data_IF_088650413942
#
_entry.id   IF_088650413942
#
_cell.length_a   1.000
_cell.length_b   1.000
_cell.length_c   1.000
_cell.angle_alpha   90.00
_cell.angle_beta   90.00
_cell.angle_gamma   90.00
#
_symmetry.space_group_name_H-M   'P 1'
#
loop_
_entity.id
_entity.type
_entity.pdbx_description
1 polymer ?
#
# COMPACT_ATOMS: atom_id res chain seq x y z
N UNK A 1 16.87 -16.75 -26.59
CA UNK A 1 17.24 -15.34 -27.02
C UNK A 1 15.57 -15.04 -27.12
N UNK A 2 15.34 -13.95 -27.04
CA UNK A 2 14.11 -13.13 -27.05
C UNK A 2 13.74 -12.08 -27.98
N UNK A 3 12.67 -12.17 -29.00
CA UNK A 3 13.15 -11.16 -29.93
C UNK A 3 11.53 -10.34 -30.05
N UNK A 4 11.50 -8.95 -29.39
CA UNK A 4 10.58 -8.01 -29.93
C UNK A 4 10.23 -6.89 -30.59
N UNK A 5 9.51 -6.81 -31.19
CA UNK A 5 9.19 -5.39 -32.11
C UNK A 5 8.44 -4.58 -31.53
N UNK A 6 8.81 -3.16 -30.60
CA UNK A 6 8.00 -2.47 -29.72
C UNK A 6 7.12 -1.57 -30.76
N UNK A 7 5.56 -0.97 -30.35
CA UNK A 7 5.26 -0.76 -31.13
C UNK A 7 6.03 0.80 -32.01
N UNK A 8 6.60 1.22 -31.85
CA UNK A 8 7.60 2.11 -32.29
C UNK A 8 8.30 1.69 -33.78
N UNK A 9 8.40 0.41 -33.48
CA UNK A 9 9.07 -0.67 -35.05
C UNK A 9 10.64 -0.48 -34.60
N UNK A 10 11.09 -0.79 -32.92
CA UNK A 10 12.01 -0.64 -32.56
C UNK A 10 12.48 -2.14 -32.29
N UNK A 11 13.36 -2.38 -33.02
CA UNK A 11 13.30 -4.17 -32.51
C UNK A 11 14.39 -4.22 -31.01
N UNK A 12 13.35 -4.84 -30.16
CA UNK A 12 14.66 -5.32 -28.94
C UNK A 12 14.85 -6.74 -29.02
N UNK A 13 16.35 -7.06 -28.68
CA UNK A 13 17.08 -8.38 -28.74
C UNK A 13 17.38 -8.15 -26.49
N UNK A 14 16.63 -9.43 -25.97
CA UNK A 14 17.50 -9.73 -24.91
C UNK A 14 17.99 -10.86 -24.81
N UNK A 15 19.59 -10.76 -24.04
CA UNK A 15 20.06 -11.82 -24.11
C UNK A 15 21.55 -11.53 -23.09
N UNK A 16 21.11 -11.66 -21.73
CA UNK A 16 21.64 -11.18 -20.50
C UNK A 16 21.93 -9.32 -20.52
N UNK A 17 22.03 -8.81 -22.20
CA UNK A 17 22.03 -7.48 -21.52
C UNK A 17 20.65 -6.84 -22.74
N UNK A 18 20.31 -5.85 -22.79
CA UNK A 18 19.68 -5.21 -23.87
C UNK A 18 19.84 -4.65 -25.22
N UNK A 19 19.55 -5.16 -26.09
CA UNK A 19 20.08 -4.66 -27.48
C UNK A 19 18.94 -3.95 -28.03
N UNK A 20 19.30 -2.68 -28.93
CA UNK A 20 17.83 -2.00 -29.54
C UNK A 20 18.57 -2.16 -30.86
N UNK A 21 18.27 -2.29 -31.93
CA UNK A 21 18.45 -2.40 -33.46
C UNK A 21 17.18 -0.98 -33.86
N UNK A 22 17.89 0.11 -34.59
CA UNK A 22 17.36 0.85 -35.19
C UNK A 22 16.93 0.47 -36.61
N UNK A 23 15.57 0.41 -37.33
CA UNK A 23 15.32 -0.05 -38.75
C UNK A 23 16.25 0.69 -39.95
N UNK A 24 17.34 1.61 -40.05
CA UNK A 24 18.73 0.96 -40.72
C UNK A 24 20.03 0.28 -39.93
N UNK A 25 19.48 -0.66 -40.63
CA UNK A 25 20.93 -1.60 -40.45
C UNK A 25 22.02 -1.64 -39.86
N UNK A 26 22.23 -1.03 -38.91
CA UNK A 26 23.31 -1.22 -38.01
C UNK A 26 23.76 -1.55 -37.25
N UNK A 27 24.50 -2.35 -36.49
CA UNK A 27 24.83 -3.22 -35.95
C UNK A 27 24.18 -3.42 -34.22
N UNK A 28 23.24 -3.60 -33.74
CA UNK A 28 22.77 -4.01 -31.97
C UNK A 28 23.43 -2.85 -31.50
N UNK A 29 22.77 -2.46 -30.61
CA UNK A 29 23.47 -0.71 -29.46
C UNK A 29 23.09 -1.72 -28.17
N UNK A 30 23.89 -1.81 -27.17
CA UNK A 30 23.69 -2.05 -25.78
C UNK A 30 23.12 -1.14 -25.02
N UNK A 31 22.16 -1.27 -24.49
CA UNK A 31 21.03 0.41 -23.35
C UNK A 31 21.52 -0.52 -22.24
N UNK A 32 21.34 -1.48 -22.02
CA UNK A 32 21.30 -1.64 -20.45
C UNK A 32 22.49 -3.21 -20.43
N UNK A 33 23.14 -2.96 -19.51
CA UNK A 33 23.19 -4.79 -18.87
C UNK A 33 22.48 -5.33 -17.76
N UNK A 34 22.21 -6.76 -17.59
CA UNK A 34 21.50 -7.70 -16.79
C UNK A 34 20.92 -6.60 -15.27
N UNK A 35 21.83 -6.30 -14.90
CA UNK A 35 20.87 -5.80 -13.32
C UNK A 35 20.08 -4.62 -14.08
N UNK A 36 20.40 -3.84 -14.80
CA UNK A 36 19.71 -2.61 -15.22
C UNK A 36 18.13 -3.49 -16.23
N UNK A 37 18.70 -3.94 -16.61
CA UNK A 37 17.02 -4.56 -17.24
C UNK A 37 16.43 -5.05 -16.35
N UNK A 38 17.04 -5.70 -15.35
CA UNK A 38 16.33 -6.34 -14.03
C UNK A 38 15.30 -5.13 -13.03
N UNK A 39 16.31 -3.97 -12.89
CA UNK A 39 15.08 -2.93 -12.18
C UNK A 39 14.58 -2.49 -13.15
N UNK A 40 14.56 -2.18 -14.65
CA UNK A 40 14.00 -1.68 -16.01
C UNK A 40 12.25 -2.37 -14.96
N UNK A 41 12.64 -3.73 -15.21
CA UNK A 41 11.15 -4.98 -15.47
C UNK A 41 10.37 -4.72 -14.45
N UNK A 42 11.23 -4.28 -12.67
CA UNK A 42 10.66 -3.94 -11.85
C UNK A 42 9.63 -2.56 -11.97
N UNK A 43 10.34 -1.82 -12.58
CA UNK A 43 9.91 -0.26 -12.85
C UNK A 43 8.92 -0.36 -13.61
N UNK A 44 8.32 -1.05 -14.66
CA UNK A 44 7.28 -1.10 -15.36
C UNK A 44 6.31 -2.13 -14.75
N UNK A 45 6.86 -2.72 -14.27
CA UNK A 45 5.88 -3.79 -13.11
C UNK A 45 5.27 -3.24 -12.48
N UNK A 46 5.97 -2.28 -11.64
CA UNK A 46 5.44 -1.02 -10.78
C UNK A 46 4.44 -0.16 -11.67
N UNK A 47 4.97 0.62 -12.24
CA UNK A 47 3.85 1.32 -13.24
C UNK A 47 2.57 0.98 -13.48
N UNK A 48 3.10 -0.24 -13.84
CA UNK A 48 1.31 -1.04 -14.43
C UNK A 48 0.76 -1.35 -13.13
N UNK A 49 1.14 -2.15 -11.56
CA UNK A 49 0.55 -2.49 -10.89
C UNK A 49 -0.29 -0.98 -10.23
N UNK A 50 0.61 0.25 -10.49
CA UNK A 50 -0.16 1.28 -10.10
C UNK A 50 -1.33 1.81 -11.18
N UNK A 51 -1.01 1.72 -12.34
CA UNK A 51 -2.19 1.87 -12.78
C UNK A 51 -3.43 1.30 -13.08
N UNK A 52 -3.67 -0.20 -13.06
CA UNK A 52 -4.25 -1.15 -11.99
C UNK A 52 -5.13 -0.94 -10.70
N UNK A 53 -4.37 -0.09 -10.12
CA UNK A 53 -4.96 0.17 -8.54
C UNK A 53 -4.79 -1.15 -7.69
N UNK A 54 -3.53 -2.07 -8.04
CA UNK A 54 -3.16 -3.56 -7.52
C UNK A 54 -1.48 -3.01 -6.62
N UNK A 55 -1.81 -3.56 -5.49
CA UNK A 55 -0.51 -4.03 -4.71
C UNK A 55 -0.16 -5.49 -5.11
N UNK A 56 1.18 -5.35 -5.06
CA UNK A 56 1.79 -6.90 -5.31
C UNK A 56 2.50 -7.10 -4.14
N UNK A 57 2.46 -8.55 -3.31
CA UNK A 57 3.23 -8.95 -1.92
C UNK A 57 4.49 -9.01 -2.53
N UNK A 58 5.58 -8.03 -2.14
CA UNK A 58 6.84 -8.01 -2.27
C UNK A 58 7.65 -9.50 -2.05
N UNK A 59 7.42 -10.67 -1.22
CA UNK A 59 7.92 -11.91 -0.40
C UNK A 59 7.17 -13.03 -1.83
N UNK A 60 6.00 -12.76 -2.00
CA UNK A 60 5.35 -13.80 -2.95
C UNK A 60 4.50 -12.81 -4.32
N UNK A 61 5.85 -12.59 -5.18
CA UNK A 61 4.95 -11.74 -6.19
C UNK A 61 3.96 -12.00 -7.32
N UNK A 62 3.94 -13.36 -7.58
CA UNK A 62 2.94 -14.31 -7.74
C UNK A 62 1.41 -14.05 -7.53
N UNK A 63 1.13 -13.24 -6.37
CA UNK A 63 0.14 -13.02 -5.43
C UNK A 63 -0.04 -11.31 -5.63
N UNK A 64 -1.03 -10.82 -6.48
CA UNK A 64 -1.24 -9.37 -6.15
C UNK A 64 -2.51 -9.19 -5.66
N UNK A 65 -3.28 -8.02 -4.77
CA UNK A 65 -4.55 -7.71 -4.33
C UNK A 65 -4.98 -6.50 -4.61
N UNK A 66 -6.34 -6.23 -4.92
CA UNK A 66 -6.95 -5.31 -5.39
C UNK A 66 -7.80 -5.12 -4.53
N UNK A 67 -8.20 -3.59 -3.66
CA UNK A 67 -8.71 -3.05 -3.35
C UNK A 67 -9.97 -2.59 -4.01
N UNK A 68 -11.14 -3.28 -2.98
CA UNK A 68 -12.54 -2.69 -3.47
C UNK A 68 -13.16 -2.20 -2.02
N UNK A 69 -14.41 -1.85 -2.13
CA UNK A 69 -15.04 -0.87 -0.90
C UNK A 69 -15.19 -1.86 0.20
N UNK A 70 -15.15 -2.72 0.66
CA UNK A 70 -14.74 -3.50 2.19
C UNK A 70 -13.75 -4.76 1.55
N UNK A 71 -13.68 -5.39 0.81
CA UNK A 71 -13.29 -6.89 0.34
C UNK A 71 -12.46 -6.57 -0.62
N UNK A 72 -11.10 -7.63 -0.31
CA UNK A 72 -9.84 -7.75 -0.75
C UNK A 72 -9.66 -8.86 -1.99
N UNK A 73 -9.89 -8.60 -3.09
CA UNK A 73 -9.53 -9.43 -4.34
C UNK A 73 -7.94 -9.52 -4.18
N UNK A 74 -7.77 -10.98 -3.92
CA UNK A 74 -6.30 -11.36 -4.04
C UNK A 74 -6.51 -12.37 -5.18
N UNK A 75 -5.45 -12.01 -6.04
CA UNK A 75 -4.91 -13.09 -7.29
C UNK A 75 -3.59 -13.41 -7.20
N UNK A 76 -4.09 -14.82 -7.48
CA UNK A 76 -2.69 -16.07 -8.26
C UNK A 76 -2.54 -15.49 -9.51
N UNK A 77 -1.59 -14.30 -10.26
CA UNK A 77 -1.36 -14.34 -11.76
C UNK A 77 -0.34 -15.82 -12.34
N UNK A 78 0.30 -16.91 -11.46
CA UNK A 78 0.43 -17.95 -12.25
C UNK A 78 -0.28 -18.88 -12.33
N UNK A 79 -1.90 -18.85 -11.52
CA UNK A 79 -2.69 -19.58 -11.81
C UNK A 79 -3.61 -19.23 -12.29
N UNK A 80 -3.96 -17.89 -12.50
CA UNK A 80 -5.41 -17.13 -12.44
C UNK A 80 -6.31 -17.17 -11.50
N UNK A 81 -6.13 -17.58 -10.70
CA UNK A 81 -7.12 -17.86 -9.47
C UNK A 81 -7.20 -17.06 -8.38
N UNK A 82 -8.39 -16.60 -7.97
CA UNK A 82 -8.63 -15.42 -7.23
C UNK A 82 -9.70 -14.96 -5.90
N UNK A 83 -9.57 -14.63 -5.57
CA UNK A 83 -10.59 -15.29 -4.22
C UNK A 83 -10.70 -13.86 -3.23
N UNK A 84 -11.99 -13.46 -2.92
CA UNK A 84 -12.52 -12.40 -2.20
C UNK A 84 -12.41 -12.45 -0.74
N UNK A 85 -11.65 -11.50 0.37
CA UNK A 85 -11.96 -11.66 1.49
C UNK A 85 -12.22 -10.46 1.67
N UNK A 86 -13.09 -10.46 3.03
CA UNK A 86 -13.54 -9.83 3.75
C UNK A 86 -13.60 -9.65 5.06
N UNK A 87 -12.46 -9.49 5.47
CA UNK A 87 -12.06 -9.78 6.99
C UNK A 87 -12.00 -11.47 7.20
N UNK A 88 -11.18 -11.68 8.06
CA UNK A 88 -10.94 -13.16 8.57
C UNK A 88 -9.86 -13.87 7.78
N UNK A 89 -8.65 -14.18 9.15
CA UNK A 89 -7.52 -15.15 8.79
C UNK A 89 -7.91 -16.21 8.26
N UNK A 90 -8.04 -16.90 6.95
CA UNK A 90 -8.03 -17.66 6.69
C UNK A 90 -6.22 -18.63 6.86
N UNK A 91 -6.19 -19.54 7.07
CA UNK A 91 -4.85 -19.72 6.88
C UNK A 91 -4.53 -20.68 5.71
N UNK A 92 -4.47 -19.60 4.81
CA UNK A 92 -4.20 -20.03 3.08
C UNK A 92 -3.01 -18.80 2.82
N UNK A 93 -2.26 -19.21 1.80
CA UNK A 93 -1.16 -18.40 1.05
C UNK A 93 -2.05 -16.66 0.76
N UNK A 94 -3.50 -17.21 0.34
CA UNK A 94 -3.83 -15.46 0.01
C UNK A 94 -4.36 -15.15 1.04
N UNK A 95 -5.38 -15.78 2.22
CA UNK A 95 -5.16 -14.99 3.71
C UNK A 95 -3.72 -14.10 3.83
N UNK A 96 -2.87 -14.43 3.78
CA UNK A 96 -1.50 -13.99 4.09
C UNK A 96 -0.98 -12.95 3.27
N UNK A 97 -1.60 -13.32 1.62
CA UNK A 97 -1.05 -11.73 1.22
C UNK A 97 -2.13 -10.68 1.50
N UNK A 98 -3.83 -11.16 1.78
CA UNK A 98 -4.32 -10.28 2.59
C UNK A 98 -4.31 -9.52 3.61
N UNK A 99 -3.32 -10.40 4.43
CA UNK A 99 -2.99 -9.37 6.11
C UNK A 99 -1.67 -9.08 5.53
N UNK A 100 -0.84 -8.60 4.36
CA UNK A 100 0.33 -8.21 4.56
C UNK A 100 -0.28 -7.21 3.72
N UNK A 101 -1.10 -7.22 2.77
CA UNK A 101 -1.61 -5.91 2.12
C UNK A 101 -2.27 -4.75 3.57
N UNK A 102 -2.80 -5.39 4.43
CA UNK A 102 -3.33 -4.46 5.27
C UNK A 102 -2.42 -4.06 6.95
N UNK A 103 -1.14 -4.85 6.50
CA UNK A 103 0.01 -4.56 7.15
C UNK A 103 0.65 -3.26 6.35
N UNK A 104 0.75 -3.46 5.13
CA UNK A 104 1.29 -1.97 4.24
C UNK A 104 0.40 -1.12 4.14
N UNK A 105 -1.01 -1.10 4.05
CA UNK A 105 -2.08 -0.42 3.75
C UNK A 105 -2.94 -0.07 5.17
N UNK A 106 -2.33 0.31 6.18
CA UNK A 106 -3.26 0.51 7.77
C UNK A 106 -4.29 1.28 7.54
N UNK A 107 -5.46 0.93 7.67
CA UNK A 107 -6.66 2.02 7.55
C UNK A 107 -6.66 3.01 8.31
N UNK A 108 -7.03 4.65 7.69
CA UNK A 108 -6.58 5.88 8.38
C UNK A 108 -8.08 5.51 9.59
N UNK A 109 -7.19 5.75 10.80
CA UNK A 109 -8.14 5.40 12.15
C UNK A 109 -8.60 6.87 12.14
N UNK A 110 -9.95 6.66 12.59
CA UNK A 110 -11.00 8.12 12.94
C UNK A 110 -10.15 9.55 13.25
N UNK A 111 -9.46 9.30 13.94
CA UNK A 111 -8.94 10.03 15.09
C UNK A 111 -7.83 10.74 13.86
N UNK A 112 -7.14 10.17 12.98
CA UNK A 112 -6.30 10.89 11.85
C UNK A 112 -6.52 12.08 11.42
N UNK A 113 -7.88 11.91 10.70
CA UNK A 113 -8.46 13.33 10.67
C UNK A 113 -9.26 14.38 11.36
N UNK A 114 -9.10 13.98 12.81
CA UNK A 114 -9.28 15.07 13.78
C UNK A 114 -9.23 16.60 13.72
N UNK A 115 -9.62 17.46 13.72
CA UNK A 115 -10.08 18.79 13.29
C UNK A 115 -9.66 19.93 14.65
N UNK A 116 -8.71 21.05 14.70
CA UNK A 116 -8.56 21.71 16.02
C UNK A 116 -9.90 21.95 16.73
N UNK A 117 -10.01 21.65 18.19
CA UNK A 117 -10.90 22.35 18.79
C UNK A 117 -12.39 21.22 18.74
N UNK A 118 -11.91 19.83 18.02
CA UNK A 118 -12.62 18.59 18.76
C UNK A 118 -12.34 18.19 19.81
N UNK A 119 -12.87 17.59 20.59
CA UNK A 119 -12.63 16.89 22.11
C UNK A 119 -12.37 15.02 21.65
N UNK A 120 -11.77 14.57 22.06
CA UNK A 120 -11.83 13.25 21.54
C UNK A 120 -11.15 12.13 23.12
N UNK A 121 -12.05 11.04 23.28
CA UNK A 121 -11.46 10.04 24.42
C UNK A 121 -10.97 9.34 23.78
N UNK A 122 -9.70 9.05 24.36
CA UNK A 122 -8.59 8.14 23.95
C UNK A 122 -7.89 7.34 24.67
N UNK A 123 -8.44 6.12 24.04
CA UNK A 123 -7.77 4.81 24.76
C UNK A 123 -5.77 4.27 24.41
N UNK A 124 -5.72 3.72 24.92
CA UNK A 124 -3.71 2.93 24.58
C UNK A 124 -3.95 1.96 24.64
N UNK A 125 -4.53 0.86 25.46
CA UNK A 125 -4.91 -0.16 25.94
C UNK A 125 -6.42 -0.57 26.66
N UNK A 126 -6.36 -2.39 26.63
CA UNK A 126 -7.49 -2.82 26.84
C UNK A 126 -8.22 -2.34 28.06
N UNK A 127 -7.17 -2.59 29.16
CA UNK A 127 -7.19 -1.84 30.29
C UNK A 127 -7.02 -0.17 30.35
N UNK A 128 -7.05 0.59 29.53
CA UNK A 128 -6.82 2.05 29.98
C UNK A 128 -7.98 2.76 29.57
N UNK A 129 -8.11 3.71 30.52
CA UNK A 129 -9.33 4.37 31.22
C UNK A 129 -9.46 5.45 29.59
N UNK A 130 -10.71 5.70 29.29
CA UNK A 130 -11.04 6.74 28.22
C UNK A 130 -10.40 8.30 29.08
N UNK A 131 -9.63 8.75 28.81
CA UNK A 131 -9.03 10.38 29.23
C UNK A 131 -9.35 11.49 27.75
N UNK A 132 -10.20 12.45 28.16
CA UNK A 132 -10.78 13.15 27.12
C UNK A 132 -9.33 14.38 26.71
N UNK A 133 -9.35 14.09 25.21
CA UNK A 133 -8.31 15.42 24.83
C UNK A 133 -8.78 15.94 24.17
N UNK A 134 -8.05 17.60 23.76
CA UNK A 134 -8.68 18.65 22.69
C UNK A 134 -7.38 18.42 21.87
N UNK A 135 -8.16 18.21 20.58
CA UNK A 135 -7.23 18.67 19.47
C UNK A 135 -6.38 20.05 19.03
N UNK A 136 -5.34 20.74 19.24
CA UNK A 136 -4.96 21.65 18.78
C UNK A 136 -3.92 21.24 17.56
N UNK A 137 -3.86 22.33 16.78
CA UNK A 137 -3.12 21.86 15.51
C UNK A 137 -3.53 20.01 14.86
N UNK A 138 -2.28 19.07 15.16
CA UNK A 138 -2.16 17.80 15.06
C UNK A 138 -1.68 17.05 16.15
N UNK A 139 -2.18 17.54 17.30
CA UNK A 139 -1.77 16.88 18.41
C UNK A 139 -3.55 16.97 19.37
N UNK A 140 -3.20 15.89 20.08
CA UNK A 140 -4.00 15.68 21.30
C UNK A 140 -3.49 16.25 22.54
N UNK A 141 -4.19 16.81 23.29
CA UNK A 141 -3.74 17.61 24.40
C UNK A 141 -4.50 17.17 25.61
N UNK A 142 -4.27 16.55 26.54
CA UNK A 142 -5.45 15.96 27.91
C UNK A 142 -6.03 17.28 28.28
N UNK A 143 -7.02 16.79 28.73
CA UNK A 143 -7.77 18.08 28.74
C UNK A 143 -7.43 18.97 30.25
N UNK A 144 -7.36 17.72 31.17
CA UNK A 144 -7.18 17.86 32.48
C UNK A 144 -5.67 18.85 33.07
N UNK A 145 -4.12 18.16 32.28
CA UNK A 145 -3.26 18.35 32.22
C UNK A 145 -2.65 18.63 30.91
N UNK A 146 -2.20 20.10 30.54
CA UNK A 146 -1.81 20.23 29.25
C UNK A 146 0.02 19.47 29.02
N UNK A 147 0.48 18.78 30.04
CA UNK A 147 1.55 18.45 29.76
C UNK A 147 1.51 17.31 28.84
N UNK A 148 0.07 16.16 29.26
CA UNK A 148 0.25 14.94 27.97
C UNK A 148 -0.14 15.43 26.59
N UNK A 149 0.49 15.39 25.79
CA UNK A 149 0.47 15.52 24.59
C UNK A 149 0.70 14.07 23.81
N UNK A 150 -0.25 14.34 22.70
CA UNK A 150 0.57 13.02 21.36
C UNK A 150 -0.04 13.47 20.34
N UNK A 151 0.92 12.80 19.42
CA UNK A 151 0.35 13.28 17.68
C UNK A 151 -0.78 12.45 17.67
N UNK A 152 -1.59 12.54 16.75
CA UNK A 152 -2.73 12.47 16.18
C UNK A 152 -2.47 11.33 15.78
N UNK A 153 -1.38 11.07 14.84
CA UNK A 153 -0.89 9.62 14.56
C UNK A 153 -0.42 9.25 15.15
N UNK A 154 -0.21 9.04 16.53
CA UNK A 154 0.42 8.37 17.35
C UNK A 154 0.31 6.96 17.94
N UNK A 155 0.89 5.56 17.49
CA UNK A 155 0.95 4.54 17.45
C UNK A 155 0.18 4.01 18.86
N UNK A 156 0.45 4.45 19.67
CA UNK A 156 0.15 4.33 21.18
C UNK A 156 -1.74 4.58 21.01
N UNK A 157 -2.13 5.18 20.85
CA UNK A 157 -3.43 5.67 20.31
C UNK A 157 -4.09 3.70 19.53
N UNK A 158 -4.96 3.38 20.66
CA UNK A 158 -5.41 2.22 20.39
C UNK A 158 -7.01 2.35 19.80
N UNK A 159 -7.71 3.09 20.35
CA UNK A 159 -9.30 2.98 19.92
C UNK A 159 -9.24 4.86 20.71
N UNK A 160 -10.02 5.39 19.66
CA UNK A 160 -10.83 6.80 19.76
C UNK A 160 -11.62 7.59 19.61
N UNK A 161 -12.77 8.24 20.61
CA UNK A 161 -13.96 8.27 20.32
C UNK A 161 -14.94 9.75 20.10
N UNK A 162 -15.01 10.51 18.76
CA UNK A 162 -15.41 11.70 19.09
C UNK A 162 -16.66 12.57 19.98
N UNK A 163 -15.64 12.98 21.02
CA UNK A 163 -17.20 13.81 21.82
C UNK A 163 -17.74 14.78 21.62
N UNK A 164 -16.85 15.56 20.95
CA UNK A 164 -17.02 16.93 20.51
C UNK A 164 -16.62 17.32 19.59
N UNK A 165 -17.16 18.08 18.21
CA UNK A 165 -18.92 18.31 18.31
C UNK A 165 -19.40 16.68 18.31
N UNK A 166 -20.49 16.84 19.04
CA UNK A 166 -21.29 15.52 19.00
C UNK A 166 -21.54 14.84 17.15
N UNK A 167 -21.20 13.56 16.88
CA UNK A 167 -21.27 12.78 15.97
C UNK A 167 -22.85 13.26 15.70
N UNK A 168 -22.95 14.11 13.81
CA UNK A 168 -24.19 14.64 13.51
C UNK A 168 -25.56 12.91 13.64
N UNK A 169 -26.57 12.64 14.02
CA UNK A 169 -27.24 11.00 14.45
C UNK A 169 -28.46 11.32 12.58
#
# INVERSE_FOLDING_TARGET
MDKYEASNGILVHIDNDLFVQRARKDLPVPVAGGEYIQALREFFRAERDEELGRWRWSERPEFVVHQGDDILLVVNELTGESVKRNGLYAHDVAGDAAAAYRDAHPEPKPWHDAKPHEVWTISRGPDDRYFPFRVVGRQFIYVDDETQKFAINDEQILDADRIYPPKES
#
